data_IF_032197141845
#
_entry.id   IF_032197141845
#
_cell.length_a   1.000
_cell.length_b   1.000
_cell.length_c   1.000
_cell.angle_alpha   90.00
_cell.angle_beta   90.00
_cell.angle_gamma   90.00
#
_symmetry.space_group_name_H-M   'P 1'
#
loop_
_entity.id
_entity.type
_entity.pdbx_description
1 polymer ?
#
# COMPACT_ATOMS: atom_id res chain seq x y z
N UNK A 1 -29.97 -9.28 -22.37
CA UNK A 1 -30.77 -9.59 -21.03
C UNK A 1 -29.22 -9.58 -20.75
N UNK A 2 -29.57 -9.34 -18.99
CA UNK A 2 -28.79 -9.19 -17.79
C UNK A 2 -29.86 -10.46 -16.93
N UNK A 3 -29.12 -11.61 -16.63
CA UNK A 3 -29.85 -12.95 -15.99
C UNK A 3 -28.48 -13.31 -14.89
N UNK A 4 -29.59 -12.95 -13.08
CA UNK A 4 -28.42 -13.36 -12.25
C UNK A 4 -28.88 -14.62 -11.91
N UNK A 5 -28.22 -15.93 -11.30
CA UNK A 5 -28.94 -17.14 -10.98
C UNK A 5 -28.05 -16.88 -9.87
N UNK A 6 -29.20 -17.65 -8.65
CA UNK A 6 -28.99 -18.09 -7.39
C UNK A 6 -29.48 -18.98 -6.63
N UNK A 7 -29.01 -20.14 -6.53
CA UNK A 7 -29.47 -21.50 -5.56
C UNK A 7 -30.47 -20.96 -4.51
N UNK A 8 -31.81 -21.99 -4.94
CA UNK A 8 -32.27 -22.31 -3.68
C UNK A 8 -32.19 -23.29 -2.49
N UNK A 9 -32.02 -23.16 -1.68
CA UNK A 9 -31.71 -24.25 -0.60
C UNK A 9 -33.11 -24.74 -0.05
N UNK A 10 -33.09 -26.07 -0.31
CA UNK A 10 -34.93 -26.86 0.36
C UNK A 10 -34.24 -28.10 1.37
N UNK A 11 -34.82 -27.79 2.69
CA UNK A 11 -34.67 -29.20 2.91
C UNK A 11 -35.15 -30.32 2.26
N UNK A 12 -33.86 -31.60 2.39
CA UNK A 12 -33.68 -32.50 1.81
C UNK A 12 -32.87 -32.59 0.26
N UNK A 13 -32.48 -31.27 -0.25
CA UNK A 13 -32.88 -31.23 -1.37
C UNK A 13 -30.73 -31.32 -1.80
N UNK A 14 -30.88 -32.54 -2.80
CA UNK A 14 -29.14 -32.54 -3.51
C UNK A 14 -28.51 -30.99 -4.05
N UNK A 15 -27.83 -30.56 -3.26
CA UNK A 15 -27.09 -29.30 -4.50
C UNK A 15 -26.08 -29.87 -5.38
N UNK A 16 -26.80 -29.65 -6.58
CA UNK A 16 -25.97 -29.60 -7.84
C UNK A 16 -24.70 -29.25 -8.30
N UNK A 17 -23.52 -29.88 -8.73
CA UNK A 17 -22.18 -29.07 -9.06
C UNK A 17 -22.66 -27.89 -9.45
N UNK A 18 -23.24 -27.07 -10.54
CA UNK A 18 -24.03 -25.98 -10.60
C UNK A 18 -23.98 -25.20 -9.67
N UNK A 19 -24.95 -25.69 -9.14
CA UNK A 19 -25.05 -24.25 -7.67
C UNK A 19 -23.58 -24.61 -7.10
N UNK A 20 -22.80 -25.57 -6.61
CA UNK A 20 -21.93 -25.07 -5.60
C UNK A 20 -20.71 -24.63 -6.82
N UNK A 21 -20.79 -24.74 -8.15
CA UNK A 21 -20.00 -23.51 -8.89
C UNK A 21 -20.21 -21.99 -8.92
N UNK A 22 -21.27 -21.71 -9.01
CA UNK A 22 -22.45 -20.43 -8.83
C UNK A 22 -21.83 -19.95 -7.02
N UNK A 23 -21.88 -20.76 -6.31
CA UNK A 23 -21.52 -20.20 -4.98
C UNK A 23 -20.23 -20.06 -4.67
N UNK A 24 -19.03 -20.61 -5.45
CA UNK A 24 -17.90 -20.52 -5.73
C UNK A 24 -17.23 -19.27 -6.46
N UNK A 25 -17.74 -19.35 -7.52
CA UNK A 25 -17.38 -18.20 -8.87
C UNK A 25 -18.30 -16.54 -8.54
N UNK A 26 -19.61 -16.60 -7.81
CA UNK A 26 -19.83 -15.23 -7.81
C UNK A 26 -19.17 -13.85 -6.84
N UNK A 27 -18.62 -14.89 -6.05
CA UNK A 27 -17.54 -13.72 -4.97
C UNK A 27 -16.57 -13.49 -5.87
N UNK A 28 -15.84 -14.17 -6.46
CA UNK A 28 -14.65 -13.72 -7.48
C UNK A 28 -14.64 -12.59 -8.69
N UNK A 29 -15.92 -13.33 -9.32
CA UNK A 29 -16.35 -12.63 -10.67
C UNK A 29 -17.01 -11.38 -10.19
N UNK A 30 -18.18 -11.05 -8.89
CA UNK A 30 -18.23 -9.68 -8.76
C UNK A 30 -16.98 -8.99 -7.93
N UNK A 31 -16.22 -9.09 -7.56
CA UNK A 31 -15.21 -8.52 -6.89
C UNK A 31 -14.53 -7.84 -8.26
N UNK A 32 -13.78 -9.07 -9.23
CA UNK A 32 -13.48 -8.44 -10.46
C UNK A 32 -14.29 -7.66 -11.58
N UNK A 33 -15.47 -7.73 -11.31
CA UNK A 33 -16.12 -6.89 -11.90
C UNK A 33 -16.41 -5.35 -11.18
N UNK A 34 -16.47 -5.08 -9.89
CA UNK A 34 -16.42 -4.28 -9.07
C UNK A 34 -15.09 -3.59 -9.31
N UNK A 35 -13.74 -4.19 -9.47
CA UNK A 35 -12.74 -3.23 -9.76
C UNK A 35 -12.15 -3.28 -11.30
N UNK A 36 -13.29 -3.65 -12.37
CA UNK A 36 -12.76 -3.48 -13.26
C UNK A 36 -11.86 -2.46 -13.98
N UNK A 37 -12.63 -1.25 -13.83
CA UNK A 37 -12.12 0.32 -14.03
C UNK A 37 -10.49 0.55 -13.74
N UNK A 38 -10.23 -0.31 -12.24
CA UNK A 38 -9.36 0.00 -11.89
C UNK A 38 -7.60 -0.74 -12.36
N UNK A 39 -6.58 -0.14 -12.08
CA UNK A 39 -5.22 -0.73 -12.66
C UNK A 39 -4.78 -1.59 -11.82
N UNK A 40 -3.75 -1.84 -11.99
CA UNK A 40 -2.66 -2.34 -10.93
C UNK A 40 -2.17 -1.93 -10.08
N UNK A 41 -1.95 -2.12 -8.24
CA UNK A 41 -2.01 -1.46 -7.49
C UNK A 41 -2.66 -2.03 -6.39
N UNK A 42 -2.24 -1.62 -4.68
CA UNK A 42 -2.90 -2.12 -3.79
C UNK A 42 -4.38 -1.29 -3.93
N UNK A 43 -5.64 -1.99 -3.13
CA UNK A 43 -7.13 -1.35 -3.43
C UNK A 43 -7.51 -1.28 -1.97
N UNK A 44 -6.38 -2.13 -0.84
CA UNK A 44 -6.99 -1.42 0.55
C UNK A 44 -6.43 -2.57 1.61
N UNK A 45 -5.67 -2.10 2.36
CA UNK A 45 -4.86 -3.32 3.05
C UNK A 45 -3.75 -2.91 2.84
N UNK A 46 -2.67 -3.65 3.34
CA UNK A 46 -1.41 -4.36 3.53
C UNK A 46 -0.46 -2.94 4.16
N UNK A 47 -1.24 -2.37 4.95
CA UNK A 47 -1.10 -1.21 6.19
C UNK A 47 0.07 -1.95 7.15
N UNK A 48 1.51 -1.33 7.36
CA UNK A 48 2.36 -1.70 8.22
C UNK A 48 2.24 -1.01 9.60
N UNK A 49 1.94 -1.98 10.72
CA UNK A 49 2.00 -1.81 11.92
C UNK A 49 3.88 -2.49 12.41
N UNK A 50 4.51 -1.22 12.91
CA UNK A 50 5.84 -1.46 13.34
C UNK A 50 5.72 -2.11 14.81
N UNK A 51 5.99 -2.92 15.41
CA UNK A 51 6.18 -3.72 16.93
C UNK A 51 7.89 -3.27 17.39
N UNK A 52 7.84 -2.45 18.11
CA UNK A 52 9.61 -1.98 18.39
C UNK A 52 10.11 -3.03 19.42
N UNK A 53 8.86 -3.42 20.38
CA UNK A 53 9.53 -4.61 21.68
C UNK A 53 10.03 -5.94 20.80
N UNK A 54 8.93 -6.22 19.81
CA UNK A 54 9.82 -7.62 19.25
C UNK A 54 10.08 -7.77 18.08
N UNK A 55 10.29 -6.28 17.39
CA UNK A 55 11.35 -5.85 16.54
C UNK A 55 11.19 -6.91 14.79
N UNK A 56 9.59 -6.44 15.37
CA UNK A 56 8.86 -7.27 13.58
C UNK A 56 7.69 -5.91 12.88
N UNK A 57 7.54 -6.30 11.95
CA UNK A 57 6.69 -5.43 11.48
C UNK A 57 4.95 -6.10 10.58
N UNK A 58 4.41 -5.79 10.74
CA UNK A 58 2.86 -6.57 10.83
C UNK A 58 2.97 -5.70 9.05
N UNK A 59 2.40 -6.64 8.29
CA UNK A 59 1.88 -6.14 6.79
C UNK A 59 0.21 -6.68 7.31
N UNK A 60 -0.76 -5.65 7.04
CA UNK A 60 -2.20 -6.26 7.77
C UNK A 60 -2.88 -6.39 6.17
N UNK A 61 -3.49 -7.59 6.61
CA UNK A 61 -4.77 -8.51 5.85
C UNK A 61 -5.02 -7.29 4.82
N UNK A 62 -5.26 -7.49 3.17
CA UNK A 62 -5.52 -6.49 2.24
C UNK A 62 -6.08 -7.24 1.04
N UNK A 63 -6.08 -6.71 -0.10
CA UNK A 63 -6.69 -6.88 -1.36
C UNK A 63 -5.82 -6.29 -1.99
N UNK A 64 -5.50 -6.60 -3.48
CA UNK A 64 -3.95 -5.97 -4.66
C UNK A 64 -4.83 -6.97 -5.74
N UNK A 65 -4.88 -5.83 -6.83
CA UNK A 65 -4.78 -6.17 -8.26
C UNK A 65 -3.50 -6.03 -9.21
N UNK A 66 -3.32 -6.63 -9.61
CA UNK A 66 -2.02 -7.22 -10.55
C UNK A 66 -2.09 -7.97 -11.88
N UNK A 67 -2.24 -7.30 -13.42
CA UNK A 67 -2.04 -7.97 -14.83
C UNK A 67 -3.61 -8.73 -14.36
N UNK A 68 -4.66 -7.50 -14.39
CA UNK A 68 -5.66 -7.90 -14.79
C UNK A 68 -6.72 -9.02 -13.51
N UNK A 69 -5.68 -9.45 -12.56
CA UNK A 69 -6.22 -10.27 -11.36
C UNK A 69 -6.32 -10.04 -10.22
N UNK A 70 -7.17 -10.09 -9.20
CA UNK A 70 -6.97 -10.03 -7.70
C UNK A 70 -6.50 -11.00 -6.97
N UNK A 71 -6.29 -10.66 -5.63
CA UNK A 71 -5.47 -11.28 -4.73
C UNK A 71 -6.01 -11.15 -3.33
N UNK A 72 -6.54 -11.56 -2.37
CA UNK A 72 -6.86 -11.45 -1.36
C UNK A 72 -5.44 -11.82 -0.25
N UNK A 73 -5.41 -11.18 0.79
CA UNK A 73 -4.04 -11.95 1.88
C UNK A 73 -5.10 -11.70 3.27
N UNK A 74 -5.50 -12.54 3.90
CA UNK A 74 -6.70 -13.06 5.13
C UNK A 74 -5.82 -12.60 6.30
N UNK A 75 -5.00 -13.13 6.09
CA UNK A 75 -3.92 -12.91 7.76
C UNK A 75 -3.10 -12.05 7.98
N UNK A 76 -2.61 -11.51 8.57
CA UNK A 76 -1.18 -10.35 8.75
C UNK A 76 -0.26 -11.20 8.42
N UNK A 77 0.93 -10.49 7.36
CA UNK A 77 1.92 -11.19 7.76
C UNK A 77 2.80 -10.75 8.10
N UNK A 78 3.78 -11.20 8.99
CA UNK A 78 4.75 -10.37 10.11
C UNK A 78 6.22 -10.89 9.27
N UNK A 79 7.03 -9.95 9.64
CA UNK A 79 8.49 -10.33 9.50
C UNK A 79 9.29 -9.67 10.38
N UNK A 80 10.81 -10.43 10.70
CA UNK A 80 11.31 -9.34 11.91
C UNK A 80 12.43 -8.21 10.54
N UNK A 81 12.55 -7.45 11.78
CA UNK A 81 13.46 -6.29 11.32
C UNK A 81 14.80 -6.77 10.97
N UNK A 82 14.97 -6.31 9.70
CA UNK A 82 16.92 -6.80 9.49
C UNK A 82 17.59 -6.28 10.49
N UNK A 83 18.62 -6.78 10.72
CA UNK A 83 19.77 -6.33 11.43
C UNK A 83 20.79 -5.76 11.14
N UNK A 84 20.99 -5.78 9.61
CA UNK A 84 22.04 -4.79 8.60
C UNK A 84 21.42 -3.58 8.40
N UNK A 85 22.61 -3.04 8.24
CA UNK A 85 22.71 -1.27 7.98
C UNK A 85 22.43 -1.72 6.51
N UNK A 86 21.02 -1.58 5.77
CA UNK A 86 20.81 -1.13 4.54
C UNK A 86 19.64 -0.22 3.91
N UNK A 87 19.38 -0.12 2.60
CA UNK A 87 18.31 0.23 2.23
C UNK A 87 17.38 -0.86 1.87
N UNK A 88 16.31 -1.11 2.32
CA UNK A 88 15.57 -2.53 2.17
C UNK A 88 13.68 -1.67 1.14
N UNK A 89 13.81 -2.84 0.45
CA UNK A 89 12.16 -2.66 -0.41
C UNK A 89 11.93 -3.91 0.17
N UNK A 90 10.26 -4.17 0.58
CA UNK A 90 9.60 -5.18 1.01
C UNK A 90 8.68 -4.89 -0.22
N UNK A 91 8.46 -6.39 -1.20
CA UNK A 91 7.91 -6.13 -1.99
C UNK A 91 6.84 -7.40 -2.31
N UNK A 92 5.63 -7.80 -2.59
CA UNK A 92 4.89 -8.63 -2.76
C UNK A 92 4.86 -9.08 -4.51
N UNK A 93 5.46 -10.24 -4.28
CA UNK A 93 5.62 -11.10 -5.72
C UNK A 93 4.21 -11.52 -5.90
N UNK A 94 3.94 -11.45 -7.32
CA UNK A 94 2.36 -12.11 -7.72
C UNK A 94 2.51 -13.45 -8.75
N UNK A 95 1.87 -14.66 -8.21
CA UNK A 95 1.64 -16.05 -9.32
C UNK A 95 0.49 -16.43 -9.51
N UNK A 96 0.26 -16.67 -11.00
CA UNK A 96 -0.89 -17.32 -11.12
C UNK A 96 -1.03 -18.25 -12.04
N UNK A 97 -2.02 -18.38 -12.86
CA UNK A 97 -2.22 -19.32 -13.90
C UNK A 97 -1.66 -20.42 -13.55
N UNK A 98 -1.22 -21.57 -12.67
CA UNK A 98 -1.05 -22.85 -12.17
C UNK A 98 -2.23 -23.51 -11.55
N UNK A 99 -2.16 -24.93 -11.72
CA UNK A 99 -2.76 -26.10 -11.49
C UNK A 99 -2.06 -26.64 -10.41
N UNK A 100 -2.74 -26.61 -9.41
CA UNK A 100 -2.37 -27.56 -7.81
C UNK A 100 -3.21 -28.69 -7.62
N UNK A 101 -3.10 -30.29 -7.95
CA UNK A 101 -3.73 -31.15 -7.78
C UNK A 101 -5.50 -30.85 -8.37
N UNK A 102 -6.51 -30.21 -7.50
CA UNK A 102 -7.87 -29.91 -7.66
C UNK A 102 -7.88 -28.56 -7.95
N UNK A 103 -7.19 -27.67 -7.66
CA UNK A 103 -7.29 -26.19 -7.18
C UNK A 103 -6.73 -25.37 -8.80
N UNK A 104 -7.26 -24.40 -9.04
CA UNK A 104 -6.79 -23.14 -9.72
C UNK A 104 -6.38 -22.39 -8.43
N UNK A 105 -4.35 -22.17 -8.47
CA UNK A 105 -4.32 -21.44 -7.75
C UNK A 105 -3.57 -20.07 -8.27
N UNK A 106 -4.14 -19.24 -7.25
CA UNK A 106 -3.19 -17.59 -7.33
C UNK A 106 -2.75 -17.59 -5.71
N UNK A 107 -1.47 -17.42 -6.12
CA UNK A 107 -0.21 -16.93 -4.44
C UNK A 107 0.14 -15.50 -4.91
N UNK A 108 0.59 -15.59 -3.36
CA UNK A 108 1.51 -14.26 -3.33
C UNK A 108 2.80 -14.58 -2.72
N UNK A 109 4.00 -14.07 -2.44
CA UNK A 109 4.91 -14.11 -1.38
C UNK A 109 5.64 -12.93 -1.13
N UNK A 110 5.70 -12.67 -0.22
CA UNK A 110 6.64 -11.17 0.50
C UNK A 110 8.54 -11.83 0.15
N UNK A 111 9.07 -10.58 -0.47
CA UNK A 111 10.35 -10.58 -0.27
C UNK A 111 10.95 -9.75 0.13
N UNK A 112 12.22 -9.63 0.68
CA UNK A 112 12.40 -8.36 1.02
C UNK A 112 13.89 -8.16 0.69
N UNK A 113 14.19 -7.55 -0.42
CA UNK A 113 14.98 -6.68 -1.08
C UNK A 113 16.07 -5.83 -0.73
N UNK A 114 17.21 -6.12 -1.28
CA UNK A 114 18.30 -5.01 -0.42
C UNK A 114 18.79 -3.88 -2.23
N UNK A 115 18.17 -2.96 -1.82
CA UNK A 115 17.95 -1.74 -2.63
C UNK A 115 20.05 -1.34 -2.90
N UNK A 116 20.77 -2.28 -3.52
CA UNK A 116 22.30 -1.77 -3.45
C UNK A 116 21.81 -0.95 -4.82
N UNK A 117 23.03 0.28 -5.00
CA UNK A 117 23.60 0.35 -6.17
C UNK A 117 24.23 -0.50 -7.19
N UNK A 118 23.48 -1.51 -7.44
CA UNK A 118 24.23 -2.04 -8.24
C UNK A 118 24.14 -3.36 -7.52
N UNK A 119 23.19 -4.84 -8.30
CA UNK A 119 23.36 -6.13 -8.02
C UNK A 119 22.34 -6.16 -6.96
N UNK A 120 21.13 -6.89 -7.40
CA UNK A 120 20.32 -7.55 -6.84
C UNK A 120 20.64 -8.64 -6.15
N UNK A 121 20.55 -8.96 -4.50
CA UNK A 121 20.95 -10.04 -3.30
C UNK A 121 19.79 -10.17 -2.99
N UNK A 122 18.71 -11.37 -3.21
CA UNK A 122 17.97 -11.60 -3.05
C UNK A 122 18.35 -12.16 -1.67
N UNK A 123 17.60 -11.93 -0.44
CA UNK A 123 17.96 -12.21 0.95
C UNK A 123 16.68 -13.12 1.23
N UNK A 124 17.09 -14.60 1.44
CA UNK A 124 16.25 -15.51 1.55
C UNK A 124 16.22 -15.89 2.98
N UNK A 125 14.66 -15.74 3.52
CA UNK A 125 14.86 -16.00 5.25
C UNK A 125 15.30 -17.51 5.66
N UNK A 126 16.19 -17.67 6.13
CA UNK A 126 16.95 -19.36 6.25
C UNK A 126 16.09 -20.08 7.14
N UNK A 127 15.23 -20.79 7.34
CA UNK A 127 15.38 -21.59 8.45
C UNK A 127 15.61 -22.82 8.57
N UNK A 128 16.64 -23.10 9.47
CA UNK A 128 17.73 -23.93 9.93
C UNK A 128 17.52 -25.31 9.68
N UNK A 129 18.62 -25.86 8.80
CA UNK A 129 19.39 -27.21 9.00
C UNK A 129 21.15 -26.93 8.99
N UNK A 130 21.75 -28.25 9.94
CA UNK A 130 23.40 -28.25 10.13
C UNK A 130 23.92 -29.22 9.38
N UNK A 131 24.74 -29.24 8.71
CA UNK A 131 25.62 -30.24 8.49
C UNK A 131 26.97 -29.58 7.51
N UNK A 132 27.98 -29.42 8.06
CA UNK A 132 29.63 -29.27 7.63
C UNK A 132 29.98 -30.03 5.82
N UNK A 133 30.86 -29.20 5.19
CA UNK A 133 32.19 -29.62 4.84
C UNK A 133 32.12 -30.61 3.86
N UNK A 134 32.83 -30.01 2.77
CA UNK A 134 33.74 -30.39 1.24
C UNK A 134 33.34 -31.31 0.73
N UNK A 135 33.12 -30.74 -1.03
CA UNK A 135 34.49 -31.31 -1.91
C UNK A 135 34.01 -30.12 -3.15
N UNK A 136 34.62 -29.82 -4.17
CA UNK A 136 34.29 -28.93 -5.20
C UNK A 136 34.34 -30.57 -5.93
N UNK A 137 33.10 -30.38 -7.23
CA UNK A 137 33.13 -31.67 -7.76
C UNK A 137 32.09 -31.40 -9.06
N UNK A 138 31.66 -30.47 -10.01
CA UNK A 138 30.76 -30.92 -10.60
C UNK A 138 29.69 -31.32 -10.70
N UNK A 139 28.38 -31.55 -10.02
CA UNK A 139 26.85 -31.84 -10.35
C UNK A 139 26.01 -30.48 -10.45
N UNK A 140 25.11 -30.19 -10.91
CA UNK A 140 24.54 -29.54 -11.48
C UNK A 140 23.01 -29.91 -10.55
N UNK A 141 23.32 -29.71 -9.09
CA UNK A 141 22.22 -29.43 -8.11
C UNK A 141 21.01 -28.62 -8.39
N UNK A 142 19.92 -28.79 -9.30
CA UNK A 142 18.74 -28.39 -9.46
C UNK A 142 18.09 -28.28 -8.17
N UNK A 143 18.73 -27.26 -7.47
CA UNK A 143 17.67 -26.59 -6.69
C UNK A 143 16.09 -27.01 -6.51
N UNK A 144 15.39 -27.65 -5.22
CA UNK A 144 14.00 -27.89 -5.47
C UNK A 144 13.02 -26.79 -5.24
N UNK A 145 13.32 -25.79 -5.20
CA UNK A 145 12.76 -24.22 -4.63
C UNK A 145 12.95 -24.19 -6.39
N UNK A 146 14.03 -23.98 -6.86
CA UNK A 146 14.34 -23.40 -8.30
C UNK A 146 12.88 -24.14 -9.34
N UNK A 147 12.59 -25.35 -9.22
CA UNK A 147 12.08 -26.05 -9.72
C UNK A 147 10.59 -25.62 -9.53
N UNK A 148 10.50 -25.76 -8.13
CA UNK A 148 8.55 -25.26 -7.95
C UNK A 148 8.45 -23.48 -8.86
N UNK A 149 9.66 -22.98 -8.71
CA UNK A 149 9.65 -21.55 -9.12
C UNK A 149 9.67 -21.50 -10.63
N UNK A 150 9.97 -22.26 -11.26
CA UNK A 150 9.69 -22.56 -12.69
C UNK A 150 8.35 -22.91 -12.86
N UNK A 151 7.75 -23.56 -12.19
CA UNK A 151 6.04 -24.25 -12.69
C UNK A 151 5.24 -22.81 -12.14
N UNK A 152 5.56 -22.48 -11.39
CA UNK A 152 4.56 -20.80 -11.00
C UNK A 152 4.84 -19.63 -11.62
N UNK A 153 4.03 -19.31 -12.48
CA UNK A 153 4.41 -18.28 -13.29
C UNK A 153 3.87 -16.89 -12.41
N UNK A 154 5.34 -15.92 -12.57
CA UNK A 154 5.00 -14.79 -11.83
C UNK A 154 4.52 -13.42 -12.69
N UNK A 155 3.54 -12.53 -12.30
CA UNK A 155 2.34 -12.11 -13.37
C UNK A 155 2.93 -10.64 -13.02
N UNK A 156 3.64 -10.31 -12.03
CA UNK A 156 3.76 -9.29 -11.50
C UNK A 156 4.53 -8.98 -10.15
N UNK A 157 4.60 -7.77 -9.43
CA UNK A 157 5.49 -7.84 -8.19
C UNK A 157 4.44 -6.11 -7.93
N UNK A 158 4.65 -6.20 -6.86
CA UNK A 158 3.79 -4.49 -5.98
C UNK A 158 5.07 -4.28 -5.20
N UNK A 159 5.61 -3.07 -4.86
CA UNK A 159 6.33 -2.69 -4.38
C UNK A 159 5.22 -1.94 -2.41
N UNK A 160 5.50 -2.93 -1.28
CA UNK A 160 4.75 -2.55 -0.05
C UNK A 160 5.02 -1.09 0.37
N UNK A 161 6.43 -0.87 0.79
CA UNK A 161 7.08 -0.31 1.36
C UNK A 161 8.78 0.04 1.08
N UNK A 162 9.54 0.85 1.19
CA UNK A 162 10.87 0.97 1.85
C UNK A 162 11.10 1.61 2.65
N UNK A 163 13.07 1.18 3.19
CA UNK A 163 13.15 1.76 4.40
C UNK A 163 14.68 1.86 4.44
N UNK A 164 15.38 2.55 5.34
CA UNK A 164 16.89 2.24 5.56
C UNK A 164 17.20 2.08 6.50
N UNK A 165 17.18 0.76 7.33
CA UNK A 165 17.93 0.09 8.72
C UNK A 165 18.76 0.92 9.11
N UNK A 166 19.59 1.25 10.43
CA UNK A 166 21.17 1.31 10.90
C UNK A 166 21.17 0.37 11.94
N UNK A 167 21.94 -0.02 12.85
CA UNK A 167 21.92 -1.00 13.45
C UNK A 167 21.89 -0.46 15.16
N UNK A 168 20.99 -1.08 15.58
CA UNK A 168 20.34 -0.95 17.03
C UNK A 168 19.03 0.00 16.70
N UNK A 169 18.49 0.13 15.53
CA UNK A 169 17.64 1.27 15.65
C UNK A 169 16.06 0.59 15.02
N UNK A 170 14.86 1.40 15.90
CA UNK A 170 13.69 0.47 15.53
C UNK A 170 12.71 1.00 14.29
N UNK A 171 12.58 0.26 13.60
CA UNK A 171 11.66 0.72 12.46
C UNK A 171 10.54 1.59 12.90
N UNK A 172 9.39 2.66 12.39
CA UNK A 172 8.54 3.30 12.98
C UNK A 172 7.88 3.55 11.68
N UNK A 173 6.49 3.88 12.19
CA UNK A 173 5.71 4.06 10.92
C UNK A 173 4.78 5.29 11.52
N UNK A 174 4.96 5.94 12.75
CA UNK A 174 4.30 6.74 13.38
C UNK A 174 4.27 8.14 12.18
N UNK A 175 3.92 8.34 11.23
CA UNK A 175 3.62 9.47 10.50
C UNK A 175 3.20 10.47 11.27
N UNK A 176 3.39 11.60 12.04
CA UNK A 176 2.69 12.43 12.59
C UNK A 176 2.63 13.65 11.89
N UNK A 177 3.38 14.15 11.10
CA UNK A 177 2.81 15.09 9.77
C UNK A 177 3.36 14.27 8.20
N UNK A 178 3.14 15.76 7.25
CA UNK A 178 2.84 15.22 6.06
C UNK A 178 4.19 15.25 5.09
N UNK A 179 5.52 16.45 6.27
CA UNK A 179 6.38 15.95 6.15
C UNK A 179 7.63 14.67 6.51
N UNK A 180 6.89 14.35 7.42
CA UNK A 180 7.30 13.15 8.08
C UNK A 180 7.23 12.28 7.69
N UNK A 181 6.56 12.14 5.72
CA UNK A 181 6.50 10.45 5.54
C UNK A 181 7.94 10.48 4.42
N UNK A 182 9.00 11.74 4.56
CA UNK A 182 10.24 11.71 4.03
C UNK A 182 11.03 12.02 5.22
N UNK A 183 11.72 10.58 6.18
CA UNK A 183 13.19 10.88 7.34
C UNK A 183 14.13 9.83 6.66
N UNK A 184 15.21 10.42 7.04
CA UNK A 184 16.85 9.78 6.01
C UNK A 184 16.54 8.34 6.61
N UNK A 185 16.41 7.85 7.94
CA UNK A 185 16.42 6.27 8.66
C UNK A 185 15.08 6.11 9.38
N UNK A 186 15.06 4.54 9.45
CA UNK A 186 14.32 3.86 9.88
C UNK A 186 12.30 4.45 10.01
N UNK A 187 12.12 4.32 9.21
CA UNK A 187 10.89 5.11 8.54
C UNK A 187 10.44 4.20 7.52
N UNK A 188 9.37 3.26 7.88
CA UNK A 188 8.58 2.32 6.85
C UNK A 188 7.94 3.51 5.46
N UNK A 189 8.60 3.53 4.60
CA UNK A 189 8.24 5.03 3.90
C UNK A 189 7.35 4.31 2.83
N UNK A 190 6.10 4.97 2.60
CA UNK A 190 4.99 4.97 1.97
C UNK A 190 4.64 5.69 0.33
N UNK A 191 6.04 6.43 0.26
CA UNK A 191 5.21 7.47 -0.74
C UNK A 191 5.45 6.55 -2.23
N UNK A 192 6.04 5.30 -2.44
CA UNK A 192 6.61 4.29 -3.74
C UNK A 192 5.35 3.84 -3.49
N UNK A 193 4.73 3.19 -2.63
CA UNK A 193 3.62 2.32 -2.42
C UNK A 193 2.18 2.79 -3.48
N UNK A 194 2.46 1.62 -4.56
CA UNK A 194 1.09 1.84 -5.77
C UNK A 194 0.03 1.11 -5.25
N UNK A 195 -1.10 2.28 -4.90
CA UNK A 195 -2.20 2.14 -4.67
C UNK A 195 -3.27 2.15 -6.36
N UNK A 196 -4.09 1.26 -6.20
CA UNK A 196 -4.95 0.92 -7.25
C UNK A 196 -5.76 1.94 -7.49
N UNK A 197 -5.96 2.32 -8.69
CA UNK A 197 -6.90 3.87 -9.23
C UNK A 197 -7.24 3.60 -10.79
N UNK A 198 -8.00 4.61 -11.23
CA UNK A 198 -8.20 4.28 -13.08
C UNK A 198 -6.98 4.90 -13.73
N UNK A 199 -6.04 5.78 -13.00
CA UNK A 199 -4.81 6.26 -13.54
C UNK A 199 -3.75 4.62 -13.90
N UNK A 200 -2.64 4.23 -14.92
CA UNK A 200 -2.25 3.63 -15.45
C UNK A 200 -0.89 3.30 -14.15
N UNK A 201 -0.67 4.33 -13.71
CA UNK A 201 0.59 4.62 -12.63
C UNK A 201 0.17 4.60 -11.28
N UNK A 202 -1.38 4.29 -11.18
CA UNK A 202 -2.09 4.09 -9.54
C UNK A 202 -1.85 5.66 -9.34
N UNK A 203 -2.33 5.39 -7.89
CA UNK A 203 -2.51 6.83 -7.02
C UNK A 203 -1.56 6.58 -5.53
N UNK A 204 -1.05 7.38 -5.51
CA UNK A 204 -0.42 7.45 -3.90
C UNK A 204 -1.16 7.32 -2.59
N UNK A 205 -0.41 6.65 -1.77
CA UNK A 205 -1.15 5.86 -0.53
C UNK A 205 -2.01 6.86 0.34
N UNK A 206 -3.28 6.37 0.41
CA UNK A 206 -4.46 7.41 0.92
C UNK A 206 -3.81 8.07 2.04
N UNK A 207 -3.52 7.65 3.00
CA UNK A 207 -2.90 7.94 4.18
C UNK A 207 -2.19 9.34 4.36
N UNK A 208 -1.05 9.35 2.68
CA UNK A 208 -0.69 10.60 2.82
C UNK A 208 -1.07 11.69 2.11
N UNK A 209 -2.45 11.49 1.63
CA UNK A 209 -3.25 12.27 0.85
C UNK A 209 -4.11 12.96 2.03
N UNK A 210 -4.39 11.74 3.56
CA UNK A 210 -4.93 12.27 4.28
C UNK A 210 -3.70 13.17 5.51
N UNK A 211 -3.23 13.10 5.77
CA UNK A 211 -1.75 13.88 6.20
C UNK A 211 -2.13 14.80 5.50
N UNK A 212 -1.62 15.10 4.30
CA UNK A 212 -1.99 16.45 3.41
C UNK A 212 -3.08 17.20 3.80
N UNK A 213 -4.08 16.74 3.86
CA UNK A 213 -5.45 17.56 3.62
C UNK A 213 -5.78 17.72 5.43
N UNK A 214 -5.52 16.78 6.09
CA UNK A 214 -5.33 17.75 7.76
C UNK A 214 -4.68 18.75 8.08
N UNK A 215 -3.19 18.64 7.32
CA UNK A 215 -2.64 20.14 7.36
C UNK A 215 -2.70 21.24 6.57
N UNK A 216 -2.92 20.85 5.07
CA UNK A 216 -3.57 22.27 4.49
C UNK A 216 -5.36 22.74 4.87
N UNK A 217 -6.28 21.63 5.47
CA UNK A 217 -7.12 22.61 6.11
C UNK A 217 -6.96 23.69 7.12
N UNK A 218 -5.21 23.16 7.97
CA UNK A 218 -5.36 24.51 8.92
C UNK A 218 -4.84 25.81 8.96
N UNK A 219 -4.17 26.11 7.07
CA UNK A 219 -3.63 26.84 6.46
C UNK A 219 -4.66 27.98 6.43
N UNK A 220 -3.84 29.40 7.12
CA UNK A 220 -4.63 30.66 6.38
C UNK A 220 -4.84 30.89 5.00
N UNK A 221 -4.01 30.40 4.16
CA UNK A 221 -4.17 31.29 2.61
C UNK A 221 -4.23 29.61 1.73
N UNK A 222 -6.01 29.83 2.26
CA UNK A 222 -6.28 29.15 1.26
C UNK A 222 -7.25 28.92 0.10
N UNK A 223 -7.13 29.07 -1.42
CA UNK A 223 -7.91 29.75 -2.28
C UNK A 223 -9.14 28.09 -2.67
N UNK A 224 -9.81 28.38 -3.80
CA UNK A 224 -11.31 27.39 -3.45
C UNK A 224 -10.43 25.82 -3.68
N UNK A 225 -9.57 25.99 -4.95
CA UNK A 225 -9.05 24.70 -5.07
C UNK A 225 -8.36 24.24 -4.34
N UNK A 226 -7.69 24.53 -3.36
CA UNK A 226 -7.02 23.90 -2.00
C UNK A 226 -7.86 23.83 -1.29
N UNK A 227 -9.11 23.72 -0.87
CA UNK A 227 -10.63 23.56 -0.31
C UNK A 227 -11.03 22.55 -1.22
N UNK A 228 -11.16 22.63 -2.05
CA UNK A 228 -11.69 21.24 -2.84
C UNK A 228 -10.68 20.01 -2.94
N UNK A 229 -9.35 20.54 -2.76
CA UNK A 229 -8.43 19.39 -3.33
C UNK A 229 -8.27 18.91 -1.81
N UNK A 230 -8.01 19.84 -0.43
CA UNK A 230 -7.95 18.83 0.67
C UNK A 230 -9.33 18.20 1.05
N UNK A 231 -10.43 18.26 0.77
CA UNK A 231 -11.19 17.45 0.88
C UNK A 231 -11.76 16.25 0.28
N UNK A 232 -11.51 16.23 -0.72
CA UNK A 232 -11.02 15.45 -1.31
C UNK A 232 -10.23 14.15 -1.15
N UNK A 233 -9.22 14.79 -0.59
CA UNK A 233 -8.06 13.85 0.34
C UNK A 233 -8.90 13.60 1.59
N UNK A 234 -9.58 14.13 2.36
CA UNK A 234 -9.79 13.59 3.44
C UNK A 234 -11.03 12.56 3.27
N UNK A 235 -11.83 12.48 1.84
CA UNK A 235 -13.24 11.96 1.72
C UNK A 235 -12.75 10.45 1.49
N UNK A 236 -11.59 10.23 0.92
CA UNK A 236 -10.78 8.90 0.48
C UNK A 236 -9.84 8.60 -0.45
N UNK A 237 -9.75 7.66 -1.61
CA UNK A 237 -8.92 7.51 -1.87
C UNK A 237 -9.19 9.10 -3.16
N UNK A 238 -8.01 9.50 -3.83
CA UNK A 238 -7.91 10.60 -4.59
C UNK A 238 -7.14 10.10 -5.63
N UNK A 239 -8.08 10.10 -7.20
CA UNK A 239 -7.82 9.84 -8.47
C UNK A 239 -5.53 10.54 -8.82
N UNK A 240 -4.99 9.73 -9.69
CA UNK A 240 -4.03 10.25 -9.92
C UNK A 240 -4.29 11.65 -10.33
N UNK A 241 -5.13 12.03 -11.38
CA UNK A 241 -5.37 13.17 -12.47
C UNK A 241 -5.80 14.20 -11.76
N UNK A 242 -6.25 14.23 -10.41
CA UNK A 242 -6.90 15.06 -9.47
C UNK A 242 -5.46 15.99 -9.06
N UNK A 243 -4.93 15.05 -8.55
CA UNK A 243 -3.45 15.42 -7.95
C UNK A 243 -2.81 16.14 -8.59
N UNK A 244 -2.59 15.64 -10.13
CA UNK A 244 -1.51 16.08 -11.13
C UNK A 244 -2.21 17.77 -11.79
N UNK A 245 -3.68 17.71 -11.73
CA UNK A 245 -4.40 18.60 -12.39
C UNK A 245 -4.21 19.61 -10.69
N UNK A 246 -4.31 19.31 -9.79
CA UNK A 246 -3.84 20.68 -8.29
C UNK A 246 -2.49 20.64 -8.27
N UNK A 247 -1.77 19.80 -8.76
CA UNK A 247 -0.14 20.38 -8.83
C UNK A 247 0.13 21.28 -9.95
N UNK A 248 -0.45 21.01 -10.87
CA UNK A 248 0.03 21.54 -11.99
C UNK A 248 -0.47 23.38 -11.99
N UNK A 249 -1.81 23.50 -11.68
CA UNK A 249 -2.49 24.58 -11.97
C UNK A 249 -1.70 25.45 -10.70
N UNK A 250 -1.41 25.01 -9.27
CA UNK A 250 -0.72 25.20 -7.93
C UNK A 250 0.43 25.95 -8.10
N UNK A 251 1.27 25.22 -9.15
CA UNK A 251 3.02 25.35 -9.44
C UNK A 251 3.16 26.00 -11.24
N UNK A 252 1.71 26.07 -11.44
CA UNK A 252 1.66 26.55 -13.01
C UNK A 252 2.71 25.63 -14.20
N UNK A 253 2.62 24.52 -13.77
CA UNK A 253 3.32 23.53 -14.94
C UNK A 253 2.58 23.06 -15.51
N UNK A 254 2.66 21.98 -16.60
CA UNK A 254 1.99 21.07 -17.10
C UNK A 254 3.22 19.62 -17.52
N UNK A 255 2.77 19.40 -16.52
CA UNK A 255 2.99 17.83 -17.32
C UNK A 255 2.09 16.68 -16.90
N UNK A 256 1.87 15.41 -16.95
CA UNK A 256 0.80 14.56 -16.84
C UNK A 256 1.76 13.32 -15.96
N UNK A 257 3.12 12.91 -16.61
CA UNK A 257 3.80 11.74 -16.15
C UNK A 257 4.46 12.01 -15.18
N UNK A 258 3.99 12.29 -13.51
CA UNK A 258 4.42 12.18 -12.68
C UNK A 258 4.92 10.96 -11.89
N UNK A 259 5.97 11.03 -11.07
CA UNK A 259 6.27 9.39 -10.46
C UNK A 259 5.83 9.67 -9.29
N UNK A 260 6.07 8.94 -8.38
CA UNK A 260 5.22 9.45 -7.02
C UNK A 260 5.75 9.99 -6.09
N UNK A 261 7.72 10.09 -6.37
CA UNK A 261 8.25 11.22 -5.05
C UNK A 261 8.00 12.42 -5.87
N UNK A 262 8.03 12.78 -7.02
CA UNK A 262 7.81 14.08 -7.53
C UNK A 262 6.46 14.74 -7.47
N UNK A 263 5.16 13.82 -7.41
CA UNK A 263 3.77 14.42 -6.70
C UNK A 263 3.97 14.81 -5.28
N UNK A 264 4.80 13.73 -4.26
CA UNK A 264 4.88 13.99 -2.88
C UNK A 264 5.85 15.69 -3.15
N UNK A 265 6.74 15.66 -3.83
CA UNK A 265 7.68 16.72 -3.72
C UNK A 265 6.80 17.79 -3.63
N UNK A 266 5.82 18.08 -5.02
CA UNK A 266 4.98 19.38 -5.40
C UNK A 266 4.26 19.47 -4.35
N UNK A 267 3.71 18.19 -4.01
CA UNK A 267 2.58 18.79 -2.96
C UNK A 267 3.10 19.08 -1.40
N UNK A 268 4.47 19.29 -1.17
CA UNK A 268 5.41 19.74 -0.26
C UNK A 268 5.25 20.71 -0.56
N UNK A 269 5.99 21.66 -1.75
CA UNK A 269 6.12 22.76 -2.15
C UNK A 269 4.78 23.82 -1.89
N UNK A 270 3.24 23.11 -2.61
CA UNK A 270 2.66 23.13 -2.43
C UNK A 270 1.77 24.23 -0.90
N UNK A 271 2.41 23.18 -0.01
CA UNK A 271 1.77 23.02 1.80
C UNK A 271 2.42 24.10 2.28
N UNK A 272 3.79 24.43 1.71
CA UNK A 272 4.65 25.71 2.35
C UNK A 272 3.89 27.09 1.89
N UNK A 273 3.65 27.08 0.58
CA UNK A 273 3.32 28.00 -0.25
C UNK A 273 1.92 28.27 0.31
N UNK A 274 1.18 27.31 0.97
CA UNK A 274 -0.10 27.41 2.21
C UNK A 274 0.06 28.70 3.62
N UNK A 275 1.28 28.94 3.70
CA UNK A 275 1.38 29.94 4.70
C UNK A 275 1.46 29.05 6.19
N UNK A 276 1.08 30.26 6.70
CA UNK A 276 1.30 29.53 8.28
C UNK A 276 -0.43 28.89 8.67
N UNK A 277 -0.37 28.40 9.85
CA UNK A 277 -1.43 27.77 10.00
C UNK A 277 -2.45 29.28 10.99
N UNK A 278 -3.59 28.88 10.92
CA UNK A 278 -4.98 30.25 11.38
C UNK A 278 -4.66 29.89 12.76
N UNK A 279 -4.10 31.35 13.34
CA UNK A 279 -4.76 31.51 14.65
C UNK A 279 -6.04 31.33 15.02
N UNK A 280 -6.54 30.20 16.23
CA UNK A 280 -7.45 29.80 17.12
C UNK A 280 -7.68 31.05 17.71
N UNK A 281 -8.28 32.08 17.62
CA UNK A 281 -8.64 33.28 18.50
C UNK A 281 -9.37 32.85 20.15
N UNK A 282 -9.07 32.20 20.88
CA UNK A 282 -9.63 31.61 22.04
C UNK A 282 -10.82 33.25 22.52
N UNK A 283 -11.77 33.09 21.74
CA UNK A 283 -13.11 34.39 22.35
C UNK A 283 -12.84 34.36 23.78
N UNK A 284 -12.75 34.76 24.44
CA UNK A 284 -12.35 35.15 25.93
C UNK A 284 -13.74 35.43 26.06
N UNK A 285 -14.63 34.54 26.88
CA UNK A 285 -15.95 34.76 27.50
C UNK A 285 -16.06 36.14 28.40
N UNK A 286 -16.55 37.00 27.71
CA UNK A 286 -17.02 38.08 28.32
C UNK A 286 -17.56 38.10 29.40
N UNK A 287 -17.57 37.87 30.83
CA UNK A 287 -18.61 38.02 31.82
C UNK A 287 -19.28 39.31 32.38
N UNK A 288 -20.19 39.42 32.29
CA UNK A 288 -20.64 40.42 32.24
C UNK A 288 -20.78 40.95 33.73
N UNK A 289 -20.38 41.98 34.46
CA UNK A 289 -20.42 42.76 35.79
C UNK A 289 -21.51 42.86 36.01
N UNK A 290 -22.09 41.89 37.17
CA UNK A 290 -23.35 42.49 38.13
C UNK A 290 -23.92 43.62 38.40
N UNK A 291 -24.41 44.31 37.58
CA UNK A 291 -24.66 46.12 38.17
C UNK A 291 -25.60 45.26 39.40
N UNK A 292 -24.84 46.01 40.91
CA UNK A 292 -25.93 46.13 41.89
C UNK A 292 -26.22 47.64 42.19
N UNK A 293 -27.82 47.51 41.92
CA UNK A 293 -28.56 48.85 42.40
C UNK A 293 -28.49 49.10 43.40
N UNK A 294 -28.28 49.96 43.92
CA UNK A 294 -28.07 50.59 45.59
C UNK A 294 -29.46 51.05 46.02
#
# INVERSE_FOLDING_TARGET
>A
MIENKYPIFGHGQVISKEALDLLRDNPAELTELLYLDRKDGIISGFNLVADTENKQVTVTKGIVKCSGKIFWMNEDYKFDMPEIENRYILKLKLFSDFEERKFYVRSADFSLEILNNGKNIEIKSEDKFTKNEFNLGNQLEVNVDNIENIRRKKIGEIEITRFITRVGAELRNDYNSFRDLRRDFNLLELINAKYSSRHELGTLHPKILELFGKEASKKANLDIYDVNFYVNCLNGNVERDIIIAYINLKLQMECENYNNEELYQHLIKILDNLGKDREIVQKKRVIPRKITIE
#
